data_IF_448312023366
#
_entry.id   IF_448312023366
#
_cell.length_a   1.000
_cell.length_b   1.000
_cell.length_c   1.000
_cell.angle_alpha   90.00
_cell.angle_beta   90.00
_cell.angle_gamma   90.00
#
_symmetry.space_group_name_H-M   'P 1'
#
loop_
_entity.id
_entity.type
_entity.pdbx_description
1 polymer ?
#
# COMPACT_ATOMS: atom_id res chain seq x y z
N UNK A 1 2.40 -21.03 0.35
CA UNK A 1 2.23 -19.62 0.55
C UNK A 1 1.07 -18.43 0.31
N UNK A 2 -0.31 -18.67 0.56
CA UNK A 2 -1.45 -18.18 0.24
C UNK A 2 -1.41 -16.95 0.78
N UNK A 3 -0.78 -16.19 0.22
CA UNK A 3 -0.81 -14.86 0.61
C UNK A 3 -1.19 -13.82 0.12
N UNK A 4 -2.98 -13.93 0.06
CA UNK A 4 -3.54 -13.09 -0.60
C UNK A 4 -3.75 -11.71 -0.50
N UNK A 5 -3.09 -10.67 -1.64
CA UNK A 5 -2.69 -9.52 -0.97
C UNK A 5 -3.84 -9.08 -0.79
N UNK A 6 -4.33 -7.81 0.13
CA UNK A 6 -5.70 -7.30 0.81
C UNK A 6 -5.68 -5.81 0.38
N UNK A 7 -6.35 -5.26 -0.20
CA UNK A 7 -6.71 -3.96 -0.08
C UNK A 7 -6.82 -3.31 1.04
N UNK A 8 -6.48 -2.39 1.09
CA UNK A 8 -6.56 -1.25 2.51
C UNK A 8 -4.86 -0.53 2.55
N UNK A 9 -5.14 0.39 3.62
CA UNK A 9 -4.20 0.96 3.80
C UNK A 9 -3.06 0.41 5.21
N UNK A 10 -1.65 0.91 4.40
CA UNK A 10 -0.72 0.35 4.93
C UNK A 10 0.57 1.28 5.77
N UNK A 11 1.47 0.94 6.36
CA UNK A 11 2.73 1.68 6.94
C UNK A 11 3.31 1.08 6.59
N UNK A 12 4.31 1.51 5.46
CA UNK A 12 5.41 0.94 5.08
C UNK A 12 6.98 1.65 5.66
N UNK A 13 8.29 1.39 6.37
CA UNK A 13 9.07 1.70 6.73
C UNK A 13 9.67 2.83 5.91
N UNK A 14 9.96 2.62 5.01
CA UNK A 14 10.42 3.26 3.38
C UNK A 14 10.13 4.23 2.69
N UNK A 15 8.54 4.12 2.96
CA UNK A 15 7.32 4.85 2.24
C UNK A 15 6.26 5.46 2.98
N UNK A 16 6.48 5.69 3.93
CA UNK A 16 5.64 6.49 4.78
C UNK A 16 4.08 5.57 4.56
N UNK A 17 3.21 5.98 4.89
CA UNK A 17 1.62 5.62 4.06
C UNK A 17 1.53 5.14 2.78
N UNK A 18 1.51 3.90 2.59
CA UNK A 18 0.78 3.58 1.44
C UNK A 18 -0.81 2.90 0.97
N UNK A 19 -1.33 2.66 0.22
CA UNK A 19 -2.73 2.22 -0.49
C UNK A 19 -2.68 1.15 -0.90
N UNK A 20 -2.63 0.01 -0.84
CA UNK A 20 -2.47 -1.01 -1.55
C UNK A 20 -3.86 -1.40 -2.19
N UNK A 21 -4.29 -1.74 -3.53
CA UNK A 21 -5.48 -1.54 -4.13
C UNK A 21 -5.05 -2.74 -5.73
N UNK A 22 -5.96 -3.31 -6.19
CA UNK A 22 -6.40 -4.14 -6.92
C UNK A 22 -6.59 -2.85 -8.33
N UNK A 23 -5.66 -3.08 -9.22
CA UNK A 23 -6.14 -2.71 -10.81
C UNK A 23 -6.01 -3.62 -11.69
N UNK A 24 -7.10 -3.60 -12.67
CA UNK A 24 -7.03 -4.36 -13.84
C UNK A 24 -6.52 -5.82 -13.56
N UNK A 25 -6.75 -6.68 -13.14
CA UNK A 25 -6.42 -7.95 -12.31
C UNK A 25 -5.13 -7.31 -11.52
N UNK A 26 -4.45 -6.42 -11.14
CA UNK A 26 -2.91 -6.28 -10.59
C UNK A 26 -3.09 -5.58 -9.71
N UNK A 27 -2.35 -6.08 -8.56
CA UNK A 27 -2.10 -5.34 -7.00
C UNK A 27 -1.48 -4.62 -7.56
N UNK A 28 -1.50 -3.19 -7.13
CA UNK A 28 -0.36 -1.84 -6.89
C UNK A 28 -0.71 -1.05 -5.68
N UNK A 29 0.47 -0.37 -5.55
CA UNK A 29 0.20 0.25 -4.27
C UNK A 29 0.35 1.94 -4.86
N UNK A 30 0.11 2.86 -4.17
CA UNK A 30 0.13 4.13 -3.83
C UNK A 30 0.59 5.06 -2.75
N UNK A 31 2.17 5.62 -2.43
CA UNK A 31 2.07 6.37 -1.39
C UNK A 31 1.47 7.54 -1.20
N UNK A 32 1.57 7.91 0.12
CA UNK A 32 0.43 8.97 0.59
C UNK A 32 1.14 9.67 1.41
N UNK A 33 1.11 11.10 2.04
CA UNK A 33 1.51 11.87 2.75
C UNK A 33 1.12 11.16 4.16
N UNK A 34 1.78 11.39 5.39
CA UNK A 34 1.20 10.59 6.68
C UNK A 34 -0.29 11.09 7.27
N UNK A 35 -1.28 12.03 6.30
CA UNK A 35 -2.37 12.57 6.43
C UNK A 35 -3.50 11.82 5.15
N UNK A 36 -2.82 10.65 4.65
CA UNK A 36 -3.65 9.87 3.77
C UNK A 36 -4.89 10.83 2.81
N UNK A 37 -4.55 12.47 2.53
CA UNK A 37 -5.01 13.80 1.45
C UNK A 37 -4.55 13.74 0.31
N UNK A 38 -3.02 12.97 -0.02
CA UNK A 38 -2.40 13.12 -0.55
C UNK A 38 -1.34 12.27 -1.54
N UNK A 39 -1.68 11.74 -2.57
CA UNK A 39 -1.12 10.78 -3.28
C UNK A 39 0.80 11.49 -3.58
N UNK A 40 1.63 10.81 -2.84
CA UNK A 40 3.00 11.66 -3.47
C UNK A 40 3.62 10.85 -4.32
N UNK A 41 3.11 9.62 -4.44
CA UNK A 41 3.79 9.18 -5.74
C UNK A 41 2.31 8.72 -6.81
N UNK A 42 3.32 8.33 -7.92
CA UNK A 42 2.41 7.08 -8.98
C UNK A 42 2.22 5.92 -8.34
N UNK A 43 1.14 5.24 -8.94
CA UNK A 43 0.74 3.89 -8.75
C UNK A 43 1.59 2.57 -9.51
N UNK A 44 2.09 2.16 -8.58
CA UNK A 44 3.05 1.26 -9.24
C UNK A 44 2.91 -0.65 -8.51
N UNK A 45 3.42 -1.08 -9.11
CA UNK A 45 3.12 -2.76 -9.02
C UNK A 45 3.50 -2.60 -7.77
N UNK A 46 2.48 -3.61 -7.18
CA UNK A 46 2.81 -3.98 -5.65
C UNK A 46 3.91 -5.29 -5.86
N UNK A 47 4.94 -4.86 -5.56
CA UNK A 47 6.19 -6.17 -5.48
C UNK A 47 5.77 -6.93 -3.87
N UNK A 48 6.32 -8.36 -3.90
CA UNK A 48 5.91 -9.22 -2.45
C UNK A 48 6.90 -8.31 -1.09
N UNK A 49 7.85 -7.57 -1.65
CA UNK A 49 8.85 -7.00 -0.17
C UNK A 49 7.82 -6.33 0.47
N UNK A 50 7.41 -5.06 -0.83
CA UNK A 50 6.77 -4.26 -0.03
C UNK A 50 5.72 -4.15 0.52
N UNK A 51 4.62 -5.56 0.25
CA UNK A 51 3.56 -6.09 1.09
C UNK A 51 4.29 -6.79 2.26
N UNK A 52 4.82 -7.32 2.36
CA UNK A 52 5.83 -8.43 3.43
C UNK A 52 6.54 -7.34 4.14
N UNK A 53 6.84 -5.85 4.30
CA UNK A 53 7.44 -4.48 4.85
C UNK A 53 6.23 -4.11 5.34
N UNK A 54 5.01 -3.91 4.81
CA UNK A 54 3.90 -3.34 4.84
C UNK A 54 3.12 -3.83 5.94
N UNK A 55 2.52 -3.24 7.14
CA UNK A 55 1.68 -3.52 8.24
C UNK A 55 0.60 -2.48 8.22
N UNK A 56 -0.81 -3.41 8.37
CA UNK A 56 -1.79 -2.79 8.07
C UNK A 56 -1.95 -1.46 8.66
N UNK A 57 -2.48 -0.20 8.49
CA UNK A 57 -2.57 1.19 9.26
C UNK A 57 -3.53 0.85 10.01
N UNK A 58 -3.85 1.09 11.78
CA UNK A 58 -4.68 0.83 12.56
C UNK A 58 -6.18 2.33 12.38
N UNK A 59 -5.38 3.02 11.38
CA UNK A 59 -6.23 3.92 11.38
C UNK A 59 -6.85 4.13 10.04
N UNK A 60 -8.68 4.04 9.61
CA UNK A 60 -8.93 4.41 8.34
C UNK A 60 -8.65 6.08 7.94
N UNK A 61 -7.17 5.57 7.28
CA UNK A 61 -6.86 7.36 6.44
C UNK A 61 -8.14 7.46 5.06
#
# INVERSE_FOLDING_TARGET
MDGHYKAGWYIHPNLALIKIYEKNQNWVYQCFTASGQKAMSKERPLDPWIWALSEPSPEEF
#
